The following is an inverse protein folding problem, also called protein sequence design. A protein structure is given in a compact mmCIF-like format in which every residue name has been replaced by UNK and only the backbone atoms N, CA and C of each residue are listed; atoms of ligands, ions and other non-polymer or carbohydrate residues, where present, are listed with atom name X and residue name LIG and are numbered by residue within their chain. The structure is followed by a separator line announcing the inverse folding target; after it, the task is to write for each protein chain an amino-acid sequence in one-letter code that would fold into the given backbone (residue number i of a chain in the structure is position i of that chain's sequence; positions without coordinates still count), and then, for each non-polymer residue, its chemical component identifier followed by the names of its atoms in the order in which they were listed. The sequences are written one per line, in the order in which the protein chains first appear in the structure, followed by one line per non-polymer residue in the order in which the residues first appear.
data_IF_856935223064
#
_entry.id   IF_856935223064
#
_cell.length_a   1.000
_cell.length_b   1.000
_cell.length_c   1.000
_cell.angle_alpha   90.00
_cell.angle_beta   90.00
_cell.angle_gamma   90.00
#
_symmetry.space_group_name_H-M   'P 1'
#
loop_
_entity.id
_entity.type
_entity.pdbx_description
1 polymer ?
#
# COMPACT_ATOMS: atom_id res chain seq x y z
N UNK A 1 31.69 -12.80 -69.07
CA UNK A 1 31.60 -11.61 -68.13
C UNK A 1 30.45 -10.66 -68.39
N UNK A 2 29.72 -10.78 -67.79
CA UNK A 2 28.63 -9.17 -67.83
C UNK A 2 28.91 -8.12 -67.32
N UNK A 3 29.23 -6.86 -67.97
CA UNK A 3 29.78 -5.59 -67.94
C UNK A 3 28.44 -4.89 -67.43
N UNK A 4 28.83 -4.52 -65.57
CA UNK A 4 27.72 -4.01 -64.91
C UNK A 4 27.99 -2.61 -65.62
N UNK A 5 27.15 -2.08 -66.32
CA UNK A 5 27.57 -0.49 -66.89
C UNK A 5 26.71 -0.09 -65.73
N UNK A 6 27.01 1.57 -65.59
CA UNK A 6 27.56 2.02 -64.21
C UNK A 6 25.65 2.23 -63.56
N UNK A 7 24.98 2.23 -64.98
CA UNK A 7 23.30 2.88 -65.30
C UNK A 7 22.73 1.48 -63.99
N UNK A 8 23.05 0.07 -64.31
CA UNK A 8 22.33 -0.80 -63.97
C UNK A 8 23.35 -0.85 -62.22
N UNK A 9 24.64 -0.50 -62.03
CA UNK A 9 24.78 -0.02 -60.33
C UNK A 9 24.15 0.93 -59.89
N UNK A 10 23.92 1.77 -60.33
CA UNK A 10 22.93 3.14 -59.91
C UNK A 10 21.54 2.28 -59.34
N UNK A 11 21.01 1.82 -60.06
CA UNK A 11 19.73 0.99 -59.47
C UNK A 11 19.44 -0.31 -59.11
N UNK A 12 20.62 -1.06 -58.78
CA UNK A 12 20.87 -2.05 -57.98
C UNK A 12 21.31 -1.21 -56.81
N UNK A 13 22.11 -0.38 -56.47
CA UNK A 13 22.06 0.64 -55.56
C UNK A 13 20.57 1.32 -54.67
N UNK A 14 20.36 1.65 -55.69
CA UNK A 14 18.97 2.14 -55.14
C UNK A 14 17.76 1.66 -54.10
N UNK A 15 17.60 0.02 -55.07
CA UNK A 15 16.99 -0.50 -55.20
C UNK A 15 17.31 -1.49 -53.24
N UNK A 16 18.26 -2.07 -53.35
CA UNK A 16 18.89 -2.09 -52.24
C UNK A 16 19.24 -1.53 -50.68
N UNK A 17 19.01 0.45 -51.10
CA UNK A 17 18.84 1.28 -50.23
C UNK A 17 17.37 1.05 -49.51
N UNK A 18 16.86 1.14 -50.55
CA UNK A 18 14.74 1.39 -50.23
C UNK A 18 14.57 -0.08 -49.43
N UNK A 19 15.33 -1.07 -49.56
CA UNK A 19 14.96 -2.49 -49.02
C UNK A 19 15.50 -2.30 -47.49
N UNK A 20 16.94 -1.95 -47.84
CA UNK A 20 17.22 -1.78 -45.93
C UNK A 20 16.69 -0.42 -45.42
N UNK A 21 15.95 0.14 -45.61
CA UNK A 21 14.94 1.85 -45.20
C UNK A 21 13.61 0.63 -45.06
N UNK A 22 13.04 0.04 -45.31
CA UNK A 22 12.13 -0.63 -45.17
C UNK A 22 12.03 -2.07 -44.16
N UNK A 23 12.95 -2.40 -44.21
CA UNK A 23 13.63 -3.23 -43.33
C UNK A 23 13.84 -2.39 -41.78
N UNK A 24 14.57 -1.63 -41.72
CA UNK A 24 14.69 -0.47 -40.54
C UNK A 24 13.28 0.06 -40.20
N UNK A 25 12.69 0.55 -40.96
CA UNK A 25 11.39 0.91 -40.47
C UNK A 25 10.46 0.00 -40.00
N UNK A 26 10.34 -1.08 -40.40
CA UNK A 26 9.68 -2.50 -39.45
C UNK A 26 10.19 -2.79 -38.61
N UNK A 27 11.63 -3.02 -38.22
CA UNK A 27 11.76 -3.11 -36.90
C UNK A 27 11.88 -1.79 -35.72
N UNK A 28 12.10 -0.58 -36.73
CA UNK A 28 11.86 0.71 -35.84
C UNK A 28 10.11 0.27 -35.08
N UNK A 29 8.92 0.47 -35.66
CA UNK A 29 7.76 0.05 -35.51
C UNK A 29 7.46 -1.27 -34.34
N UNK A 30 8.45 -2.23 -35.01
CA UNK A 30 7.92 -3.49 -33.86
C UNK A 30 8.47 -3.34 -32.85
N UNK A 31 9.75 -2.57 -32.37
CA UNK A 31 10.54 -2.24 -31.23
C UNK A 31 9.27 -1.63 -29.97
N UNK A 32 8.31 -0.57 -30.30
CA UNK A 32 7.45 0.29 -29.79
C UNK A 32 6.84 -0.17 -28.65
N UNK A 33 6.75 -1.17 -28.34
CA UNK A 33 5.33 -1.69 -27.28
C UNK A 33 6.15 -2.24 -25.89
N UNK A 34 7.20 -1.86 -25.44
CA UNK A 34 8.03 -1.72 -24.47
C UNK A 34 7.57 -1.52 -23.31
N UNK A 35 6.19 -1.19 -23.39
CA UNK A 35 5.52 -0.28 -22.43
C UNK A 35 4.76 -1.07 -21.19
N UNK A 36 5.47 -2.44 -20.33
CA UNK A 36 4.55 -2.87 -18.93
C UNK A 36 3.85 -1.64 -18.42
N UNK A 37 2.93 -2.20 -18.18
CA UNK A 37 1.49 -1.11 -17.08
C UNK A 37 2.37 -1.40 -15.50
N UNK A 38 2.25 0.17 -15.21
CA UNK A 38 3.38 0.03 -13.79
C UNK A 38 2.07 -0.55 -12.76
N UNK A 39 2.11 -1.82 -12.42
CA UNK A 39 1.23 -2.33 -11.83
C UNK A 39 1.65 -1.79 -9.93
N UNK A 40 0.58 -1.12 -9.45
CA UNK A 40 0.34 -0.31 -8.09
C UNK A 40 -0.05 -2.23 -7.41
N UNK A 41 1.07 -2.46 -6.61
CA UNK A 41 0.35 -3.35 -5.65
C UNK A 41 0.53 -2.48 -4.46
N UNK A 42 -0.87 -1.96 -3.99
CA UNK A 42 -1.30 -1.49 -2.58
C UNK A 42 -1.08 -2.84 -1.53
N UNK A 43 -0.38 -2.12 -0.50
CA UNK A 43 -0.63 -3.06 0.61
C UNK A 43 -1.67 -3.23 0.93
N UNK A 44 -1.66 -4.97 1.00
CA UNK A 44 -2.26 -5.47 1.45
C UNK A 44 -2.96 -4.88 3.14
N UNK A 45 -3.71 -4.45 3.43
CA UNK A 45 -3.49 -4.13 5.07
C UNK A 45 -3.59 -5.77 5.91
N UNK A 46 -2.34 -5.44 6.19
CA UNK A 46 -2.14 -6.40 6.76
C UNK A 46 -2.86 -6.17 8.21
N UNK A 47 -3.80 -7.10 8.79
CA UNK A 47 -4.73 -6.86 9.13
C UNK A 47 -4.27 -7.85 10.58
N UNK A 48 -3.00 -6.75 11.50
CA UNK A 48 -2.25 -6.36 12.46
C UNK A 48 -3.84 -6.34 13.46
N UNK A 49 -3.73 -8.05 14.16
CA UNK A 49 -5.12 -7.78 15.11
C UNK A 49 -4.33 -6.76 16.22
N UNK A 50 -5.63 -5.59 16.71
CA UNK A 50 -5.25 -4.51 17.39
C UNK A 50 -4.30 -5.23 18.55
N UNK A 51 -3.13 -4.83 19.19
CA UNK A 51 -2.54 -4.94 20.48
C UNK A 51 -3.48 -5.40 21.22
N UNK A 52 -3.61 -6.05 22.26
CA UNK A 52 -4.33 -5.70 23.79
C UNK A 52 -3.23 -5.39 24.66
N UNK A 53 -3.94 -4.84 25.61
CA UNK A 53 -3.83 -4.29 27.08
C UNK A 53 -4.22 -4.55 28.03
N UNK A 54 -3.87 -5.18 29.46
CA UNK A 54 -4.67 -5.39 30.58
C UNK A 54 -4.71 -4.33 31.66
N UNK A 55 -5.87 -4.04 31.95
CA UNK A 55 -6.22 -2.71 32.92
C UNK A 55 -6.17 -3.55 34.05
N UNK A 56 -5.82 -2.89 35.05
CA UNK A 56 -6.65 -3.18 36.56
C UNK A 56 -7.32 -1.92 36.61
N UNK A 57 -9.08 -2.27 36.81
CA UNK A 57 -9.72 -1.00 37.40
C UNK A 57 -10.33 -1.63 38.65
N UNK A 58 -10.09 -0.47 40.00
CA UNK A 58 -10.35 -0.70 41.60
C UNK A 58 -11.20 0.55 41.39
N UNK A 59 -11.92 0.60 42.83
CA UNK A 59 -12.07 1.60 43.58
C UNK A 59 -13.95 1.61 43.07
N UNK A 60 -14.64 2.98 43.09
CA UNK A 60 -15.73 2.76 43.32
C UNK A 60 -16.55 3.04 41.85
N UNK A 61 -16.33 1.24 41.25
CA UNK A 61 -16.79 1.41 39.97
C UNK A 61 -17.62 -0.20 40.62
N UNK A 62 -18.67 -0.38 39.22
CA UNK A 62 -19.51 -1.54 39.72
C UNK A 62 -19.24 -2.96 39.76
N UNK A 63 -18.03 -3.49 38.69
CA UNK A 63 -17.17 -4.19 39.03
C UNK A 63 -15.66 -3.88 38.81
N UNK A 64 -15.02 -3.86 40.03
CA UNK A 64 -13.78 -4.19 39.91
C UNK A 64 -13.13 -5.41 39.39
N UNK A 65 -12.30 -5.29 38.86
CA UNK A 65 -11.16 -6.31 38.12
C UNK A 65 -10.44 -5.72 37.02
N UNK A 66 -9.80 -7.30 36.53
CA UNK A 66 -8.98 -7.16 35.11
C UNK A 66 -9.32 -7.43 33.79
N UNK A 67 -9.56 -6.12 33.01
CA UNK A 67 -9.99 -6.01 32.01
C UNK A 67 -9.04 -6.07 30.62
N UNK A 68 -9.44 -6.83 29.46
CA UNK A 68 -8.90 -7.22 28.48
C UNK A 68 -9.19 -5.70 27.36
N UNK A 69 -8.51 -4.69 27.25
CA UNK A 69 -8.55 -3.66 25.83
C UNK A 69 -8.08 -3.47 24.51
N UNK A 70 -8.47 -3.13 23.51
CA UNK A 70 -7.29 -3.31 22.41
C UNK A 70 -6.75 -1.81 23.71
N UNK A 71 -4.87 -1.32 22.50
CA UNK A 71 -4.07 -0.30 22.81
C UNK A 71 -4.59 0.86 22.60
N UNK A 72 -5.42 1.26 21.54
CA UNK A 72 -6.01 2.02 21.55
C UNK A 72 -6.86 2.69 21.76
N UNK A 73 -7.59 1.83 23.38
CA UNK A 73 -8.74 2.23 23.85
C UNK A 73 -8.39 3.23 25.01
N UNK A 74 -9.22 4.16 25.48
CA UNK A 74 -9.05 5.27 26.37
C UNK A 74 -9.43 4.69 27.99
N UNK A 75 -9.55 5.42 29.08
CA UNK A 75 -9.77 5.21 30.45
C UNK A 75 -11.45 5.11 30.26
N UNK A 76 -12.09 5.94 29.79
CA UNK A 76 -13.46 5.52 29.30
C UNK A 76 -13.98 4.29 28.96
N UNK A 77 -13.32 3.85 28.30
CA UNK A 77 -13.40 2.43 27.74
C UNK A 77 -13.30 1.05 29.12
N UNK A 78 -12.03 1.49 29.83
CA UNK A 78 -12.01 0.70 31.05
C UNK A 78 -12.91 0.68 31.81
N UNK A 79 -13.68 1.94 32.26
CA UNK A 79 -14.58 2.33 33.13
C UNK A 79 -15.97 1.58 32.86
N UNK A 80 -16.26 1.85 31.13
CA UNK A 80 -17.19 1.10 30.66
C UNK A 80 -17.35 0.07 30.95
N UNK A 81 -16.80 -1.33 30.58
CA UNK A 81 -15.89 -2.02 30.92
C UNK A 81 -16.07 -2.98 31.87
N UNK A 82 -15.70 -2.09 33.46
CA UNK A 82 -16.08 -2.11 34.46
C UNK A 82 -17.87 -1.80 35.00
N UNK A 83 -18.23 -1.47 34.21
CA UNK A 83 -19.86 -1.25 34.39
C UNK A 83 -20.33 0.35 34.67
N UNK A 84 -19.44 1.49 34.21
CA UNK A 84 -18.92 2.49 35.07
C UNK A 84 -18.85 2.66 36.03
N UNK A 85 -18.84 4.21 36.99
CA UNK A 85 -19.01 4.12 37.91
C UNK A 85 -19.89 4.21 38.92
N UNK A 86 -19.92 3.77 40.88
CA UNK A 86 -20.70 3.82 41.04
C UNK A 86 -21.19 5.66 41.76
N UNK A 87 -22.23 5.29 42.37
CA UNK A 87 -22.84 6.71 43.27
C UNK A 87 -22.08 7.57 43.99
N UNK A 88 -20.91 6.65 44.48
CA UNK A 88 -19.43 7.54 44.95
C UNK A 88 -18.33 7.53 44.24
N UNK A 89 -17.96 7.48 43.16
CA UNK A 89 -17.49 7.56 41.93
C UNK A 89 -17.52 9.27 41.87
N UNK A 90 -16.16 9.34 41.56
CA UNK A 90 -15.62 10.60 41.18
C UNK A 90 -14.83 10.70 40.30
N UNK A 91 -14.90 11.22 39.14
CA UNK A 91 -14.23 11.55 37.64
C UNK A 91 -13.44 12.85 37.95
N UNK A 92 -13.64 14.10 38.40
CA UNK A 92 -13.05 15.17 38.84
C UNK A 92 -11.78 15.09 39.02
N UNK A 93 -10.38 15.66 37.90
CA UNK A 93 -9.52 15.51 37.76
C UNK A 93 -8.80 13.94 36.62
N UNK A 94 -9.74 13.42 36.47
CA UNK A 94 -9.35 12.26 35.72
C UNK A 94 -9.54 12.59 34.43
N UNK A 95 -8.13 12.30 33.45
CA UNK A 95 -8.61 12.33 31.82
C UNK A 95 -9.19 11.00 30.96
N UNK A 96 -10.23 11.25 31.42
CA UNK A 96 -10.95 10.31 30.81
C UNK A 96 -10.87 9.71 28.98
N UNK A 97 -10.30 10.70 28.46
CA UNK A 97 -9.49 10.59 27.21
C UNK A 97 -8.10 10.29 27.08
N UNK A 98 -7.49 9.73 28.33
CA UNK A 98 -5.96 9.12 28.02
C UNK A 98 -6.56 7.71 27.71
N UNK A 99 -5.28 7.31 26.66
CA UNK A 99 -5.08 5.73 26.64
C UNK A 99 -4.85 4.64 27.08
N UNK A 100 -5.42 3.69 27.77
CA UNK A 100 -4.34 2.70 28.45
C UNK A 100 -3.33 2.29 27.59
N UNK A 101 -2.48 1.42 28.90
CA UNK A 101 -1.18 1.17 28.65
C UNK A 101 -1.03 0.00 29.60
N UNK A 102 0.10 -0.79 29.03
CA UNK A 102 0.57 -2.15 30.02
C UNK A 102 1.42 -1.22 30.48
#
# INVERSE_FOLDING_TARGET
MPELTARNLSFIVLVAATVAAVLAAVVLLARQDDNAPVRIIAPTAQQESPAQVRVYVNGAVVNPGVYTLDSESRITDALDAAGGITAKGILDGLNLALRVKD
#
